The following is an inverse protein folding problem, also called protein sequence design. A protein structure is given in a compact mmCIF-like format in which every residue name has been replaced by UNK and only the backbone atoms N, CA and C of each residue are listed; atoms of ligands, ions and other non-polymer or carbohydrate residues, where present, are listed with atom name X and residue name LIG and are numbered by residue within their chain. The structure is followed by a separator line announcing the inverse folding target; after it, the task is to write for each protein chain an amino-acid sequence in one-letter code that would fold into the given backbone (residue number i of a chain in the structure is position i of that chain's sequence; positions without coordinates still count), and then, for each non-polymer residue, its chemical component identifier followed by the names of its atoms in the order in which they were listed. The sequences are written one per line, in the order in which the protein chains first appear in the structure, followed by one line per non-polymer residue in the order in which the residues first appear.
data_IF_050164103980
#
_entry.id   IF_050164103980
#
_cell.length_a   1.000
_cell.length_b   1.000
_cell.length_c   1.000
_cell.angle_alpha   90.00
_cell.angle_beta   90.00
_cell.angle_gamma   90.00
#
_symmetry.space_group_name_H-M   'P 1'
#
loop_
_entity.id
_entity.type
_entity.pdbx_description
1 polymer ?
#
# COMPACT_ATOMS: atom_id res chain seq x y z
N UNK A 1 12.28 -1.08 -25.03
CA UNK A 1 12.22 0.12 -25.03
C UNK A 1 12.94 1.01 -24.49
N UNK A 2 13.57 2.28 -25.26
CA UNK A 2 13.91 3.38 -24.35
C UNK A 2 12.91 3.66 -23.58
N UNK A 3 12.64 3.31 -22.31
CA UNK A 3 11.94 3.87 -20.87
C UNK A 3 13.15 4.17 -20.40
N UNK A 4 13.01 5.15 -19.13
CA UNK A 4 13.63 5.46 -18.30
C UNK A 4 13.83 4.34 -17.37
N UNK A 5 15.63 3.72 -17.11
CA UNK A 5 15.83 2.26 -15.97
C UNK A 5 15.00 2.65 -14.67
N UNK A 6 13.96 2.13 -14.07
CA UNK A 6 13.65 2.69 -12.47
C UNK A 6 14.23 1.75 -11.07
N UNK A 7 15.20 1.06 -11.93
CA UNK A 7 16.27 0.30 -10.81
C UNK A 7 16.47 1.22 -9.92
N UNK A 8 17.24 2.04 -9.94
CA UNK A 8 17.42 3.26 -8.78
C UNK A 8 16.21 4.19 -8.37
N UNK A 9 14.98 4.22 -8.22
CA UNK A 9 13.80 4.75 -7.83
C UNK A 9 14.20 4.36 -6.50
N UNK A 10 14.41 4.87 -5.52
CA UNK A 10 13.85 4.87 -4.40
C UNK A 10 12.84 4.96 -3.44
N UNK A 11 11.62 6.30 -4.69
CA UNK A 11 10.39 6.72 -3.86
C UNK A 11 9.63 7.16 -4.85
N UNK A 12 8.42 6.28 -4.93
CA UNK A 12 7.56 6.60 -6.15
C UNK A 12 6.24 7.38 -5.21
N UNK A 13 5.58 8.09 -5.43
CA UNK A 13 4.42 8.61 -5.44
C UNK A 13 3.25 8.54 -6.75
N UNK A 14 2.39 8.25 -6.53
CA UNK A 14 1.55 7.81 -7.27
C UNK A 14 0.33 8.55 -7.29
N UNK A 15 -0.32 9.65 -7.78
CA UNK A 15 -1.56 10.18 -7.91
C UNK A 15 -2.61 9.84 -9.08
N UNK A 16 -3.66 8.84 -8.92
CA UNK A 16 -4.17 8.42 -10.25
C UNK A 16 -5.64 7.47 -9.79
N UNK A 17 -6.59 8.00 -10.29
CA UNK A 17 -8.09 7.95 -9.82
C UNK A 17 -8.95 6.94 -10.91
N UNK A 18 -8.36 6.16 -11.82
CA UNK A 18 -8.46 5.32 -12.39
C UNK A 18 -8.61 3.51 -12.41
N UNK A 19 -9.20 2.73 -12.66
CA UNK A 19 -8.94 0.98 -12.48
C UNK A 19 -7.55 0.48 -13.47
N UNK A 20 -7.75 1.55 -14.47
CA UNK A 20 -6.51 1.03 -15.57
C UNK A 20 -5.36 1.45 -15.45
N UNK A 21 -4.91 2.27 -13.89
CA UNK A 21 -3.63 2.57 -13.44
C UNK A 21 -3.04 1.51 -12.46
N UNK A 22 -3.98 0.56 -12.26
CA UNK A 22 -2.99 -0.43 -11.46
C UNK A 22 -2.61 -1.57 -11.81
N UNK A 23 -3.29 -1.90 -12.60
CA UNK A 23 -2.00 -3.03 -14.07
C UNK A 23 -0.58 -2.72 -13.98
N UNK A 24 -0.90 -1.17 -14.47
CA UNK A 24 0.00 -0.08 -14.62
C UNK A 24 1.13 -0.15 -13.32
N UNK A 25 0.87 0.37 -12.68
CA UNK A 25 1.47 0.41 -11.41
C UNK A 25 2.73 -0.94 -10.88
N UNK A 26 1.42 -2.38 -10.97
CA UNK A 26 2.23 -3.38 -11.14
C UNK A 26 3.56 -3.71 -11.33
N UNK A 27 3.33 -3.33 -13.01
CA UNK A 27 4.22 -3.25 -13.88
C UNK A 27 5.72 -2.28 -13.41
N UNK A 28 5.06 -1.16 -13.20
CA UNK A 28 6.23 -0.08 -12.29
C UNK A 28 6.71 -0.70 -11.13
N UNK A 29 5.88 -1.18 -10.27
CA UNK A 29 6.46 -2.31 -9.15
C UNK A 29 8.05 -3.09 -9.25
N UNK A 30 7.34 -3.85 -10.63
CA UNK A 30 8.19 -4.83 -10.68
C UNK A 30 9.47 -4.92 -10.99
N UNK A 31 9.77 -3.22 -11.85
CA UNK A 31 10.58 -2.63 -12.35
C UNK A 31 11.62 -1.92 -11.73
N UNK A 32 11.41 -1.87 -10.05
CA UNK A 32 11.59 -0.73 -9.03
C UNK A 32 12.28 -1.16 -7.85
N UNK A 33 13.26 -2.25 -8.24
CA UNK A 33 13.87 -3.51 -7.35
C UNK A 33 14.87 -2.95 -5.92
N UNK A 34 14.60 -1.52 -5.75
CA UNK A 34 15.33 -0.88 -4.90
C UNK A 34 14.29 0.72 -4.89
N UNK A 35 12.65 0.55 -4.93
CA UNK A 35 11.81 0.91 -4.64
C UNK A 35 11.76 0.85 -2.91
N UNK A 36 12.32 1.83 -1.86
CA UNK A 36 12.26 1.73 -0.66
C UNK A 36 10.78 2.53 -0.07
N UNK A 37 10.05 3.44 -0.39
CA UNK A 37 8.67 4.42 -0.27
C UNK A 37 7.85 4.07 -1.33
N UNK A 38 6.47 4.10 -1.05
CA UNK A 38 6.11 3.61 -1.55
C UNK A 38 4.34 4.74 -1.02
N UNK A 39 3.73 5.60 -1.84
CA UNK A 39 2.99 6.62 -1.98
C UNK A 39 1.76 6.84 -2.75
N UNK A 40 0.39 6.56 -2.20
CA UNK A 40 -0.55 6.63 -2.87
C UNK A 40 -1.41 7.45 -2.33
N UNK A 41 -1.66 8.27 -2.81
CA UNK A 41 -2.36 9.29 -2.38
C UNK A 41 -4.26 9.07 -2.16
N UNK A 42 -4.86 9.00 -1.63
CA UNK A 42 -6.40 8.20 -1.53
C UNK A 42 -7.33 9.72 -1.06
N UNK A 43 -8.27 9.90 -2.02
CA UNK A 43 -9.38 10.79 -1.83
C UNK A 43 -10.53 10.05 -1.86
N UNK A 44 -10.72 8.62 -1.81
CA UNK A 44 -11.94 7.91 -1.82
C UNK A 44 -11.45 6.80 -1.22
N UNK A 45 -12.25 5.48 -0.92
CA UNK A 45 -12.19 4.47 -1.04
C UNK A 45 -11.30 3.49 -2.20
N UNK A 46 -10.55 3.03 -1.63
CA UNK A 46 -9.83 2.20 -2.62
C UNK A 46 -10.43 0.61 -2.93
N UNK A 47 -10.48 0.03 -4.04
CA UNK A 47 -10.67 -1.56 -3.96
C UNK A 47 -9.44 -1.82 -3.49
N UNK A 48 -9.51 -2.50 -2.05
CA UNK A 48 -8.21 -2.82 -1.65
C UNK A 48 -8.16 -4.68 -1.75
N UNK A 49 -8.83 -5.24 -2.23
CA UNK A 49 -8.17 -6.86 -2.93
C UNK A 49 -7.62 -6.34 -3.99
N UNK A 50 -7.87 -4.83 -4.48
CA UNK A 50 -6.85 -5.06 -5.92
C UNK A 50 -5.60 -4.59 -5.62
N UNK A 51 -4.71 -3.19 -4.65
CA UNK A 51 -3.65 -2.43 -4.85
C UNK A 51 -2.71 -3.45 -3.99
N UNK A 52 -2.84 -4.14 -3.02
CA UNK A 52 -2.00 -4.20 -2.14
C UNK A 52 -1.38 -5.55 -1.43
N UNK A 53 -2.55 -6.48 -2.11
CA UNK A 53 -2.39 -7.82 -1.33
C UNK A 53 -1.69 -9.00 -3.22
N UNK A 54 -2.13 -8.21 -4.08
CA UNK A 54 -1.25 -8.68 -5.63
C UNK A 54 0.35 -8.49 -5.58
N UNK A 55 0.86 -7.29 -5.05
CA UNK A 55 2.19 -6.42 -5.14
C UNK A 55 3.16 -7.67 -5.01
N UNK A 56 3.35 -9.01 -5.50
CA UNK A 56 4.30 -10.45 -4.93
C UNK A 56 5.72 -9.73 -4.99
N UNK A 57 6.34 -8.93 -5.25
CA UNK A 57 7.33 -8.54 -6.07
C UNK A 57 7.93 -7.34 -5.56
N UNK A 58 8.16 -6.88 -3.93
CA UNK A 58 8.57 -5.68 -3.81
C UNK A 58 9.30 -5.14 -2.32
N UNK A 59 10.67 -5.01 -2.24
CA UNK A 59 11.43 -4.26 -1.53
C UNK A 59 11.10 -3.42 -0.72
N UNK A 60 10.00 -2.80 -1.24
CA UNK A 60 9.45 -1.10 -0.24
C UNK A 60 9.12 -1.96 1.04
N UNK A 61 9.80 -0.59 2.19
CA UNK A 61 9.35 -1.05 3.38
C UNK A 61 8.55 -0.07 3.79
N UNK A 62 8.22 1.08 3.32
CA UNK A 62 7.54 2.18 3.48
C UNK A 62 6.39 2.39 2.75
N UNK A 63 4.67 2.33 3.10
CA UNK A 63 3.68 2.53 2.50
C UNK A 63 2.92 3.57 3.13
N UNK A 64 2.24 4.74 2.23
CA UNK A 64 1.59 6.19 3.23
C UNK A 64 0.35 5.74 1.93
N UNK A 65 -0.38 5.40 2.60
CA UNK A 65 -1.76 5.53 1.79
C UNK A 65 -2.51 6.70 2.95
N UNK A 66 -2.55 7.78 2.31
CA UNK A 66 -3.42 8.95 2.99
C UNK A 66 -3.39 10.34 2.28
N UNK A 67 -3.87 11.37 2.20
CA UNK A 67 -3.84 12.61 1.79
C UNK A 67 -4.82 13.54 2.87
N UNK A 68 -6.14 12.41 1.77
CA UNK A 68 -7.40 13.14 2.13
C UNK A 68 -8.66 12.37 2.77
N UNK A 69 -8.57 10.57 3.23
CA UNK A 69 -9.43 10.03 3.33
C UNK A 69 -9.08 9.17 4.45
N UNK A 70 -10.29 8.36 5.30
CA UNK A 70 -10.00 8.15 6.62
C UNK A 70 -10.55 6.78 6.42
N UNK A 71 -10.03 5.44 6.64
CA UNK A 71 -9.79 4.46 6.59
C UNK A 71 -11.44 3.88 7.70
N UNK A 72 -12.15 3.13 7.12
CA UNK A 72 -13.57 2.52 7.89
C UNK A 72 -13.11 1.43 8.46
N UNK A 73 -13.38 1.36 9.62
CA UNK A 73 -13.99 -0.39 10.31
C UNK A 73 -13.49 -1.40 8.98
N UNK A 74 -14.36 -1.85 8.00
CA UNK A 74 -14.21 -2.52 7.04
C UNK A 74 -12.67 -2.41 6.10
N UNK A 75 -12.33 -1.22 5.87
CA UNK A 75 -10.72 -1.50 5.21
C UNK A 75 -9.95 -1.57 6.06
N UNK A 76 -10.37 -1.53 6.87
CA UNK A 76 -8.76 -2.00 8.20
C UNK A 76 -9.17 -3.14 8.49
N UNK A 77 -10.41 -3.75 8.63
CA UNK A 77 -10.16 -5.75 8.61
C UNK A 77 -9.57 -6.20 7.32
N UNK A 78 -9.98 -5.34 6.17
CA UNK A 78 -9.32 -6.06 4.69
C UNK A 78 -7.64 -5.93 4.74
N UNK A 79 -7.34 -4.46 5.08
CA UNK A 79 -6.19 -4.16 5.14
C UNK A 79 -5.42 -5.42 6.45
N UNK A 80 -5.90 -5.56 6.98
CA UNK A 80 -4.89 -6.66 8.49
C UNK A 80 -4.91 -7.66 7.96
N UNK A 81 -5.77 -8.16 6.96
CA UNK A 81 -5.31 -9.46 6.12
C UNK A 81 -4.98 -9.36 4.84
N UNK A 82 -4.07 -8.51 5.15
CA UNK A 82 -3.05 -8.34 3.80
C UNK A 82 -1.59 -8.98 4.53
N UNK A 83 -0.51 -8.62 2.81
CA UNK A 83 0.86 -9.51 3.24
C UNK A 83 1.52 -8.01 3.96
N UNK A 84 1.01 -6.93 4.15
CA UNK A 84 1.79 -5.96 4.22
C UNK A 84 2.24 -6.20 5.52
N UNK A 85 2.29 -6.99 6.34
CA UNK A 85 3.07 -7.20 7.89
C UNK A 85 4.19 -7.69 7.48
N UNK A 86 4.62 -8.81 6.45
CA UNK A 86 5.87 -9.12 5.43
C UNK A 86 6.60 -8.03 4.97
N UNK A 87 5.32 -7.28 4.13
CA UNK A 87 6.14 -6.26 3.14
C UNK A 87 6.55 -5.13 4.03
N UNK A 88 5.92 -4.18 4.57
CA UNK A 88 5.75 -3.07 4.86
C UNK A 88 6.46 -2.59 6.24
N UNK A 89 7.72 -2.55 6.99
CA UNK A 89 7.97 -1.66 7.76
C UNK A 89 7.20 -0.71 8.60
N UNK A 90 6.82 0.57 7.41
CA UNK A 90 5.70 1.57 8.03
C UNK A 90 4.71 1.84 7.38
N UNK A 91 3.63 1.86 7.61
CA UNK A 91 2.04 1.66 7.13
C UNK A 91 2.01 3.05 7.87
N UNK A 92 1.58 4.46 6.85
CA UNK A 92 1.21 5.72 7.64
C UNK A 92 -0.20 5.69 6.89
N UNK A 93 -1.38 5.55 7.39
CA UNK A 93 -2.75 5.82 7.00
C UNK A 93 -3.70 6.68 7.90
N UNK A 94 -4.84 7.33 7.53
CA UNK A 94 -5.93 7.75 8.20
C UNK A 94 -7.26 6.81 8.83
N UNK A 95 -7.03 7.05 9.97
CA UNK A 95 -8.12 5.81 10.47
C UNK A 95 -9.28 7.10 11.11
N UNK A 96 -10.78 6.17 10.84
CA UNK A 96 -11.92 7.09 11.12
C UNK A 96 -11.96 6.76 12.74
N UNK A 97 -11.53 6.25 13.16
CA UNK A 97 -12.34 6.01 14.76
C UNK A 97 -10.68 4.76 15.43
N UNK A 98 -11.38 4.84 16.74
CA UNK A 98 -10.23 4.18 17.16
C UNK A 98 -10.55 2.50 16.90
N UNK A 99 -11.64 2.18 16.71
CA UNK A 99 -11.77 0.44 16.87
C UNK A 99 -10.81 0.12 15.54
N UNK A 100 -11.16 0.86 14.29
CA UNK A 100 -9.70 0.29 13.17
C UNK A 100 -8.47 0.43 13.68
N UNK A 101 -8.04 1.32 14.48
CA UNK A 101 -6.53 1.29 14.97
C UNK A 101 -6.39 -0.40 15.42
N UNK A 102 -6.98 -0.55 16.89
CA UNK A 102 -7.64 -2.03 17.13
C UNK A 102 -7.14 -3.18 16.88
N UNK A 103 -8.27 -3.10 15.52
CA UNK A 103 -8.33 -4.30 14.49
C UNK A 103 -6.84 -4.48 13.87
N UNK A 104 -6.22 -3.01 13.42
CA UNK A 104 -4.90 -3.32 12.64
C UNK A 104 -3.54 -3.90 13.79
N UNK A 105 -3.50 -3.53 14.62
CA UNK A 105 -2.70 -3.44 15.91
C UNK A 105 -2.70 -5.29 15.96
N UNK A 106 -3.96 -5.74 16.31
CA UNK A 106 -4.41 -6.56 16.39
C UNK A 106 -4.09 -7.95 15.87
N UNK A 107 -4.38 -7.77 13.95
CA UNK A 107 -3.91 -8.34 13.76
C UNK A 107 -2.33 -8.62 13.02
N UNK A 108 -1.76 -7.43 12.98
CA UNK A 108 -0.38 -7.78 13.01
C UNK A 108 0.23 -8.31 13.94
N UNK A 109 0.03 -8.35 15.32
CA UNK A 109 0.55 -8.91 16.27
C UNK A 109 0.33 -10.27 16.28
N UNK A 110 -0.88 -11.19 15.59
CA UNK A 110 -1.32 -12.37 15.48
C UNK A 110 -0.35 -12.96 14.57
N UNK A 111 0.69 -12.63 13.59
CA UNK A 111 1.31 -13.25 12.87
C UNK A 111 3.14 -13.16 13.76
N UNK A 112 3.09 -12.33 14.35
CA UNK A 112 4.01 -12.53 15.33
C UNK A 112 4.11 -14.00 16.33
N UNK A 113 3.09 -14.97 16.54
CA UNK A 113 3.40 -15.75 17.11
C UNK A 113 3.45 -17.31 16.23
#
# INVERSE_FOLDING_TARGET
SLGPSLKRLYSLTVSSYTDRFYSRLQFLLDQSVHLYQLTIPQHASLPFQLLLFKITNVTFRKLHLGYYYYFNEDECITLSDSLLDIQCQTLYIWVKNREGIIILVKSMIKVMV
#
